data_IF_708373093451
#
_entry.id   IF_708373093451
#
_cell.length_a   1.000
_cell.length_b   1.000
_cell.length_c   1.000
_cell.angle_alpha   90.00
_cell.angle_beta   90.00
_cell.angle_gamma   90.00
#
_symmetry.space_group_name_H-M   'P 1'
#
loop_
_entity.id
_entity.type
_entity.pdbx_description
1 polymer ?
#
# COMPACT_ATOMS: atom_id res chain seq x y z
N UNK A 1 30.70 2.47 -3.94
CA UNK A 1 30.21 1.98 -4.99
C UNK A 1 28.68 1.24 -5.37
N UNK A 2 27.90 1.57 -5.44
CA UNK A 2 26.98 0.60 -6.44
C UNK A 2 25.57 1.80 -5.90
N UNK A 3 25.01 2.10 -7.44
CA UNK A 3 23.92 2.86 -7.66
C UNK A 3 22.95 1.77 -8.19
N UNK A 4 22.34 0.92 -7.45
CA UNK A 4 21.58 -0.19 -8.14
C UNK A 4 20.39 1.01 -8.41
N UNK A 5 19.69 1.00 -9.83
CA UNK A 5 18.51 2.14 -10.42
C UNK A 5 17.41 0.42 -10.70
N UNK A 6 17.01 0.66 -9.57
CA UNK A 6 15.74 -0.61 -9.98
C UNK A 6 14.51 0.35 -11.23
N UNK A 7 14.86 -0.03 -12.02
CA UNK A 7 13.56 0.91 -12.83
C UNK A 7 12.21 -0.26 -13.24
N UNK A 8 11.49 -0.34 -12.11
CA UNK A 8 10.41 -0.65 -12.64
C UNK A 8 9.38 -0.25 -13.86
N UNK A 9 9.14 -0.72 -14.97
CA UNK A 9 8.46 -0.15 -16.13
C UNK A 9 7.24 -1.25 -15.59
N UNK A 10 6.47 -0.36 -15.18
CA UNK A 10 5.27 -1.03 -14.91
C UNK A 10 4.08 -0.35 -16.03
N UNK A 11 4.12 -1.52 -16.90
CA UNK A 11 3.13 -1.60 -18.42
C UNK A 11 2.22 -1.99 -17.60
N UNK A 12 1.31 -1.53 -17.16
CA UNK A 12 -0.12 -1.42 -16.71
C UNK A 12 -0.72 -1.47 -18.52
N UNK A 13 -0.97 -2.33 -18.90
CA UNK A 13 -1.45 -2.65 -20.06
C UNK A 13 -3.21 -2.88 -19.46
N UNK A 14 -3.94 -1.74 -19.63
CA UNK A 14 -5.10 -1.38 -19.60
C UNK A 14 -5.86 -1.74 -20.34
N UNK A 15 -6.51 -3.35 -20.43
CA UNK A 15 -7.27 -3.79 -20.78
C UNK A 15 -8.64 -3.57 -20.63
N UNK A 16 -9.17 -2.78 -21.67
CA UNK A 16 -10.83 -2.18 -21.66
C UNK A 16 -11.78 -3.93 -20.94
N UNK A 17 -12.16 -3.90 -19.93
CA UNK A 17 -12.99 -4.79 -19.93
C UNK A 17 -14.85 -4.16 -19.55
N UNK A 18 -15.28 -4.44 -20.59
CA UNK A 18 -17.01 -3.99 -21.15
C UNK A 18 -17.74 -3.90 -19.76
N UNK A 19 -18.20 -3.05 -19.09
CA UNK A 19 -19.08 -2.88 -17.73
C UNK A 19 -20.42 -3.26 -18.34
N UNK A 20 -20.36 -4.10 -17.08
CA UNK A 20 -21.98 -4.47 -16.68
C UNK A 20 -22.21 -4.11 -15.11
N UNK A 21 -22.95 -3.38 -14.86
CA UNK A 21 -22.85 -2.17 -13.47
C UNK A 21 -22.68 -2.40 -12.00
N UNK A 22 -23.24 -4.14 -11.75
CA UNK A 22 -22.86 -4.40 -10.85
C UNK A 22 -21.46 -5.54 -10.50
N UNK A 23 -20.94 -6.13 -11.66
CA UNK A 23 -19.73 -7.39 -11.55
C UNK A 23 -18.73 -6.02 -11.94
N UNK A 24 -18.88 -5.06 -11.74
CA UNK A 24 -17.01 -4.15 -12.78
C UNK A 24 -16.78 -3.53 -11.21
N UNK A 25 -17.95 -3.15 -10.28
CA UNK A 25 -17.36 -2.35 -9.00
C UNK A 25 -16.39 -3.30 -8.22
N UNK A 26 -16.81 -4.87 -8.15
CA UNK A 26 -16.48 -5.62 -7.71
C UNK A 26 -14.84 -6.21 -8.39
N UNK A 27 -14.86 -5.89 -9.72
CA UNK A 27 -13.91 -6.49 -10.51
C UNK A 27 -12.67 -5.36 -10.32
N UNK A 28 -12.97 -3.95 -10.07
CA UNK A 28 -12.09 -2.32 -10.15
C UNK A 28 -12.16 -2.81 -8.66
N UNK A 29 -12.30 -2.63 -7.23
CA UNK A 29 -12.34 -2.81 -6.30
C UNK A 29 -11.26 -3.93 -5.74
N UNK A 30 -11.51 -5.22 -6.73
CA UNK A 30 -9.97 -6.42 -6.51
C UNK A 30 -9.28 -5.82 -7.06
N UNK A 31 -9.16 -5.19 -8.20
CA UNK A 31 -7.77 -4.80 -9.12
C UNK A 31 -7.00 -3.49 -7.87
N UNK A 32 -7.73 -2.23 -7.41
CA UNK A 32 -7.58 -1.69 -6.53
C UNK A 32 -6.65 -2.17 -5.52
N UNK A 33 -8.12 -3.00 -4.55
CA UNK A 33 -7.37 -3.53 -3.47
C UNK A 33 -5.35 -4.48 -3.49
N UNK A 34 -6.02 -5.25 -4.92
CA UNK A 34 -4.82 -6.50 -5.27
C UNK A 34 -3.54 -5.00 -4.91
N UNK A 35 -3.75 -4.00 -5.69
CA UNK A 35 -2.42 -2.91 -6.25
C UNK A 35 -1.98 -2.20 -5.12
N UNK A 36 -3.06 -2.20 -3.84
CA UNK A 36 -2.99 -1.13 -2.71
C UNK A 36 -2.44 -1.80 -1.74
N UNK A 37 -2.76 -3.33 -2.04
CA UNK A 37 -2.37 -4.37 -1.01
C UNK A 37 -0.74 -4.77 -1.11
N UNK A 38 -0.43 -4.82 -2.36
CA UNK A 38 0.83 -5.34 -2.70
C UNK A 38 2.27 -4.04 -2.10
N UNK A 39 1.04 -2.42 -2.04
CA UNK A 39 1.71 -1.65 -1.90
C UNK A 39 2.00 -1.21 -0.52
N UNK A 40 1.05 -1.70 0.13
CA UNK A 40 1.38 -1.77 1.96
C UNK A 40 2.28 -2.87 2.19
N UNK A 41 2.16 -3.79 1.87
CA UNK A 41 3.57 -5.26 1.71
C UNK A 41 4.72 -4.18 1.88
N UNK A 42 5.00 -3.82 0.84
CA UNK A 42 5.92 -2.98 0.44
C UNK A 42 6.65 -2.12 1.33
N UNK A 43 5.55 -1.26 1.79
CA UNK A 43 5.78 -0.15 2.99
C UNK A 43 6.33 -0.78 3.88
N UNK A 44 5.88 -1.96 4.54
CA UNK A 44 6.17 -2.81 5.57
C UNK A 44 7.60 -3.35 5.70
N UNK A 45 7.83 -4.17 4.71
CA UNK A 45 9.20 -4.73 4.21
C UNK A 45 10.33 -3.32 4.17
N UNK A 46 9.71 -2.43 3.69
CA UNK A 46 10.81 -1.03 3.54
C UNK A 46 10.96 -0.61 4.90
N UNK A 47 9.82 -0.76 6.09
CA UNK A 47 10.03 -0.10 7.70
C UNK A 47 11.19 -1.21 8.58
N UNK A 48 10.74 -2.20 7.69
CA UNK A 48 11.41 -3.33 8.96
C UNK A 48 12.44 -3.77 8.48
N UNK A 49 12.99 -3.11 7.06
CA UNK A 49 14.81 -2.98 6.61
C UNK A 49 15.26 -1.49 6.89
N UNK A 50 14.78 -1.08 7.67
CA UNK A 50 14.96 0.16 7.83
C UNK A 50 14.10 1.35 8.65
N UNK A 51 14.43 1.00 10.01
CA UNK A 51 12.90 1.70 10.63
C UNK A 51 13.58 3.42 10.82
N UNK A 52 12.94 3.75 10.51
CA UNK A 52 13.05 5.33 9.91
C UNK A 52 11.98 6.08 9.88
N UNK A 53 11.59 7.24 10.07
CA UNK A 53 10.57 8.38 9.88
C UNK A 53 9.91 8.16 8.76
N UNK A 54 10.50 7.86 7.78
CA UNK A 54 10.22 8.45 6.07
C UNK A 54 9.56 6.74 5.87
N UNK A 55 9.69 5.89 6.21
CA UNK A 55 9.32 4.36 6.37
C UNK A 55 7.77 4.11 6.83
N UNK A 56 7.99 4.89 7.96
CA UNK A 56 7.17 4.32 9.28
C UNK A 56 5.88 5.60 8.55
N UNK A 57 6.39 6.68 8.13
CA UNK A 57 5.03 6.93 7.32
C UNK A 57 4.53 6.51 6.18
N UNK A 58 5.43 6.46 5.42
CA UNK A 58 4.83 5.38 4.51
C UNK A 58 3.88 4.61 4.29
N UNK A 59 3.90 3.48 5.42
CA UNK A 59 2.89 2.63 5.92
C UNK A 59 1.81 3.32 6.26
N UNK A 60 2.11 4.25 7.32
CA UNK A 60 0.88 5.11 7.57
C UNK A 60 -0.08 5.37 6.35
N UNK A 61 0.67 6.33 5.83
CA UNK A 61 -0.10 6.74 4.45
C UNK A 61 -0.34 5.72 3.31
N UNK A 62 0.15 4.48 2.98
CA UNK A 62 -0.26 3.42 2.00
C UNK A 62 -1.39 2.61 3.08
N UNK A 63 -1.66 2.49 4.09
CA UNK A 63 -3.01 1.65 4.59
C UNK A 63 -4.05 2.88 4.78
N UNK A 64 -3.78 4.24 5.13
CA UNK A 64 -4.90 4.81 4.88
C UNK A 64 -5.27 5.37 4.04
N UNK A 65 -4.49 4.96 2.32
CA UNK A 65 -5.14 5.17 1.51
C UNK A 65 -5.26 3.78 0.65
N UNK A 66 -5.31 2.51 1.11
CA UNK A 66 -5.85 1.16 1.35
C UNK A 66 -7.00 1.25 2.05
N UNK A 67 -7.61 1.94 2.91
CA UNK A 67 -8.48 1.98 3.81
C UNK A 67 -10.01 2.85 3.47
N UNK A 68 -9.29 3.59 2.12
CA UNK A 68 -9.94 4.95 1.76
C UNK A 68 -10.70 4.38 0.87
N UNK A 69 -10.29 3.22 -0.16
CA UNK A 69 -11.20 2.42 -0.80
C UNK A 69 -12.39 1.87 -0.63
N UNK A 70 -13.30 2.35 -1.28
CA UNK A 70 -14.97 2.09 -0.60
C UNK A 70 -15.26 0.55 -0.22
N UNK A 71 -14.52 -0.30 -0.94
CA UNK A 71 -14.33 -2.08 -0.79
C UNK A 71 -13.45 -2.25 0.20
N UNK A 72 -12.68 -1.75 0.54
CA UNK A 72 -11.82 -2.34 2.28
C UNK A 72 -12.01 -2.21 3.32
N UNK A 73 -12.16 -3.01 4.08
CA UNK A 73 -12.39 -2.54 5.70
C UNK A 73 -11.64 -1.34 6.30
N UNK A 74 -12.08 -0.29 7.27
CA UNK A 74 -11.71 0.76 7.87
C UNK A 74 -10.75 0.16 8.88
N UNK A 75 -10.67 -1.07 8.95
CA UNK A 75 -9.95 -2.45 10.21
C UNK A 75 -8.34 -2.85 9.40
N UNK A 76 -8.41 -2.79 8.14
CA UNK A 76 -7.30 -3.19 7.23
C UNK A 76 -6.27 -3.11 7.86
N UNK A 77 -5.50 -3.90 8.56
CA UNK A 77 -3.82 -3.43 8.90
C UNK A 77 -3.72 -2.49 9.81
N UNK A 78 -4.79 -2.91 10.66
CA UNK A 78 -5.07 -2.30 12.47
C UNK A 78 -3.83 -2.75 13.24
N UNK A 79 -3.87 -3.67 12.78
CA UNK A 79 -2.43 -4.82 13.96
C UNK A 79 -0.66 -4.22 13.48
N UNK A 80 -0.84 -3.94 12.20
CA UNK A 80 0.49 -3.49 11.87
C UNK A 80 0.27 -2.15 12.27
N UNK A 81 -0.12 -1.20 11.96
CA UNK A 81 -0.23 -0.12 12.51
C UNK A 81 -0.25 0.03 14.21
N UNK A 82 -0.49 -0.36 14.55
CA UNK A 82 -0.12 -0.22 16.23
C UNK A 82 1.16 -0.50 16.61
N UNK A 83 1.63 -1.32 15.80
CA UNK A 83 3.55 -1.66 15.76
C UNK A 83 3.87 -0.56 15.78
N UNK A 84 3.47 0.27 14.52
CA UNK A 84 4.13 1.86 14.40
C UNK A 84 4.37 2.55 15.74
N UNK A 85 5.15 3.74 15.89
CA UNK A 85 5.57 4.52 16.89
C UNK A 85 4.35 5.46 16.69
N UNK A 86 3.67 5.95 17.68
CA UNK A 86 2.80 6.70 17.43
C UNK A 86 3.13 8.21 16.72
N UNK A 87 4.28 8.73 17.35
CA UNK A 87 5.02 9.82 16.09
C UNK A 87 5.94 8.95 15.35
N UNK A 88 6.06 9.06 14.07
CA UNK A 88 6.92 8.50 13.20
C UNK A 88 8.17 9.27 13.35
N UNK A 89 8.53 10.30 14.04
CA UNK A 89 9.71 10.81 14.36
C UNK A 89 10.73 9.86 15.73
N UNK A 90 9.82 8.97 16.08
CA UNK A 90 10.15 8.26 17.52
C UNK A 90 10.79 6.70 16.53
N UNK A 91 10.57 6.39 15.19
CA UNK A 91 10.65 5.40 14.17
C UNK A 91 12.67 5.31 14.26
N UNK A 92 13.15 4.24 14.69
CA UNK A 92 14.73 3.69 15.22
C UNK A 92 15.37 4.13 16.10
N UNK A 93 14.47 5.20 16.90
CA UNK A 93 15.19 5.19 18.29
C UNK A 93 15.01 4.17 19.07
#
# INVERSE_FOLDING_TARGET
MKKTIFTVLFSASVLFVSCDGDDVEDAACDIAEDALQVSVEAAIEAYEADENETTCQAIKDTVEEYRDLECTSELAYADELVLLPLDCADAGN
#
